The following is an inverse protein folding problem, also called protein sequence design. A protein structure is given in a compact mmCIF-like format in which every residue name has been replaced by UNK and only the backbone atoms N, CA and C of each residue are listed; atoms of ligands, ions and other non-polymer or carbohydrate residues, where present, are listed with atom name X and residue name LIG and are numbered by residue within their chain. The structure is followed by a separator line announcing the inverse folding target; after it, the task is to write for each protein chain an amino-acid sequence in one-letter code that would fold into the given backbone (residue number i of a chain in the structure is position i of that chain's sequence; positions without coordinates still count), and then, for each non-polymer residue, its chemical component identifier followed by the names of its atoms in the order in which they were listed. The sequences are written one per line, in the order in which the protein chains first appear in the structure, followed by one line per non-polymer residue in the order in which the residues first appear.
data_IF_140533012369
#
_entry.id   IF_140533012369
#
_cell.length_a   1.000
_cell.length_b   1.000
_cell.length_c   1.000
_cell.angle_alpha   90.00
_cell.angle_beta   90.00
_cell.angle_gamma   90.00
#
_symmetry.space_group_name_H-M   'P 1'
#
loop_
_entity.id
_entity.type
_entity.pdbx_description
1 polymer ?
#
# COMPACT_ATOMS: atom_id res chain seq x y z
N UNK A 1 -7.26 -0.50 -27.75
CA UNK A 1 -8.35 -0.64 -26.68
C UNK A 1 -8.40 0.44 -25.67
N UNK A 2 -9.04 1.40 -25.33
CA UNK A 2 -9.47 2.71 -24.78
C UNK A 2 -10.29 2.07 -23.17
N UNK A 3 -9.12 2.58 -21.88
CA UNK A 3 -9.39 2.17 -20.17
C UNK A 3 -9.55 3.32 -19.82
N UNK A 4 -10.99 3.70 -19.18
CA UNK A 4 -11.29 4.41 -18.30
C UNK A 4 -10.66 4.01 -16.68
N UNK A 5 -9.89 5.11 -16.16
CA UNK A 5 -9.60 4.54 -14.51
C UNK A 5 -10.24 5.96 -13.87
N UNK A 6 -11.13 4.98 -12.57
CA UNK A 6 -11.33 6.06 -11.93
C UNK A 6 -11.10 5.83 -10.47
N UNK A 7 -10.17 7.23 -10.10
CA UNK A 7 -9.85 6.97 -8.40
C UNK A 7 -10.47 7.74 -7.76
N UNK A 8 -10.14 8.21 -6.51
CA UNK A 8 -10.27 9.11 -5.71
C UNK A 8 -9.83 10.16 -5.89
N UNK A 9 -7.76 10.70 -5.61
CA UNK A 9 -7.15 11.18 -5.82
C UNK A 9 -6.10 10.57 -6.47
N UNK A 10 -5.16 11.49 -6.92
CA UNK A 10 -4.02 10.95 -6.88
C UNK A 10 -3.09 10.21 -6.08
N UNK A 11 -2.27 9.13 -5.98
CA UNK A 11 -1.60 8.13 -4.97
C UNK A 11 -0.92 7.90 -5.77
N UNK A 12 0.61 7.94 -4.58
CA UNK A 12 2.13 7.55 -5.28
C UNK A 12 2.40 6.07 -5.88
N UNK A 13 1.70 5.08 -5.20
CA UNK A 13 2.02 3.98 -5.55
C UNK A 13 0.85 3.51 -7.14
N UNK A 14 -0.40 4.60 -7.27
CA UNK A 14 -1.00 4.39 -8.52
C UNK A 14 -0.03 4.91 -9.83
N UNK A 15 0.38 5.85 -9.62
CA UNK A 15 0.63 6.67 -10.86
C UNK A 15 2.16 5.96 -11.31
N UNK A 16 3.15 5.10 -10.61
CA UNK A 16 3.90 4.23 -12.05
C UNK A 16 3.00 3.48 -12.87
N UNK A 17 1.87 2.71 -11.89
CA UNK A 17 0.77 1.71 -12.79
C UNK A 17 0.20 2.58 -14.16
N UNK A 18 -0.35 3.76 -13.68
CA UNK A 18 -1.23 4.55 -14.92
C UNK A 18 -0.07 4.76 -15.89
N UNK A 19 1.09 5.06 -15.68
CA UNK A 19 2.81 5.41 -16.49
C UNK A 19 2.38 4.19 -17.40
N UNK A 20 2.57 2.70 -16.70
CA UNK A 20 3.13 1.64 -17.88
C UNK A 20 1.45 1.33 -18.43
N UNK A 21 0.59 1.45 -18.04
CA UNK A 21 -0.80 1.34 -18.56
C UNK A 21 -1.11 2.38 -20.01
N UNK A 22 -0.43 3.67 -19.73
CA UNK A 22 -0.85 4.44 -20.86
C UNK A 22 0.28 4.29 -22.39
N UNK A 23 1.74 3.70 -21.83
CA UNK A 23 2.37 3.17 -22.56
C UNK A 23 1.80 1.73 -23.64
N UNK A 24 0.96 1.16 -22.70
CA UNK A 24 0.28 -0.13 -23.82
C UNK A 24 -1.09 -0.24 -23.97
N UNK A 25 -1.58 1.31 -24.12
CA UNK A 25 -3.07 0.66 -24.22
C UNK A 25 -3.46 2.77 -24.11
N UNK A 26 -4.93 3.15 -25.08
CA UNK A 26 -5.43 4.43 -24.74
C UNK A 26 -5.72 4.64 -23.18
N UNK A 27 -5.45 5.44 -22.57
CA UNK A 27 -5.72 5.68 -20.98
C UNK A 27 -6.28 6.80 -20.58
N UNK A 28 -7.38 6.81 -19.76
CA UNK A 28 -7.66 8.12 -19.54
C UNK A 28 -7.76 7.91 -17.96
N UNK A 29 -7.58 8.96 -16.91
CA UNK A 29 -7.61 8.24 -15.88
C UNK A 29 -8.78 9.66 -15.23
N UNK A 30 -9.52 9.28 -14.64
CA UNK A 30 -10.88 10.31 -13.56
C UNK A 30 -9.95 10.66 -11.98
N UNK A 31 -10.14 11.53 -11.90
CA UNK A 31 -10.02 11.84 -10.51
C UNK A 31 -10.86 12.40 -9.53
N UNK A 32 -11.16 12.15 -9.19
CA UNK A 32 -13.21 12.86 -8.16
C UNK A 32 -12.27 14.01 -6.80
N UNK A 33 -11.36 13.73 -6.76
CA UNK A 33 -10.61 15.01 -5.56
C UNK A 33 -9.31 15.55 -6.00
N UNK A 34 -8.83 16.30 -5.85
CA UNK A 34 -7.72 16.99 -5.39
C UNK A 34 -7.67 17.36 -4.62
N UNK A 35 -6.76 16.46 -3.60
CA UNK A 35 -6.32 16.29 -2.76
C UNK A 35 -5.62 17.78 -2.08
N UNK A 36 -5.70 18.19 -0.99
CA UNK A 36 -5.06 19.01 -0.16
C UNK A 36 -4.13 18.54 0.37
N UNK A 37 -3.55 19.63 1.07
CA UNK A 37 -2.20 19.67 2.20
C UNK A 37 -3.32 19.09 3.25
N UNK A 38 -4.33 19.54 3.57
CA UNK A 38 -5.17 19.39 5.02
C UNK A 38 -5.50 18.01 4.77
N UNK A 39 -6.13 17.32 3.64
CA UNK A 39 -6.54 16.09 3.52
C UNK A 39 -5.67 15.61 3.68
N UNK A 40 -3.97 15.31 3.60
CA UNK A 40 -2.77 14.50 4.20
C UNK A 40 -3.17 14.65 5.36
N UNK A 41 -3.07 15.50 5.86
CA UNK A 41 -3.31 16.12 7.51
C UNK A 41 -4.41 14.91 7.91
N UNK A 42 -5.24 15.27 7.90
CA UNK A 42 -6.74 14.26 8.30
C UNK A 42 -6.50 12.71 7.77
N UNK A 43 -5.64 12.63 6.95
CA UNK A 43 -5.54 10.81 6.43
C UNK A 43 -4.25 10.63 7.35
N UNK A 44 -3.97 10.86 8.69
CA UNK A 44 -3.40 10.28 9.84
C UNK A 44 -1.83 10.84 9.89
N UNK A 45 -1.52 11.23 8.99
CA UNK A 45 0.21 11.90 8.59
C UNK A 45 0.13 13.03 10.03
N UNK A 46 -0.90 13.53 10.48
CA UNK A 46 -0.61 14.88 11.08
C UNK A 46 0.19 16.13 10.91
N UNK A 47 0.71 15.95 9.72
CA UNK A 47 1.44 17.17 9.37
C UNK A 47 0.73 17.18 7.96
N UNK A 48 1.52 18.95 7.42
CA UNK A 48 0.58 19.41 6.25
C UNK A 48 1.60 19.16 5.28
N UNK A 49 1.34 18.60 3.71
CA UNK A 49 2.35 18.39 3.03
C UNK A 49 1.88 18.02 1.71
N UNK A 50 2.78 18.40 0.84
CA UNK A 50 2.34 17.38 -0.64
C UNK A 50 3.29 16.76 -1.27
N UNK A 51 3.05 15.71 -1.78
CA UNK A 51 3.83 14.63 -2.11
C UNK A 51 5.13 14.84 -3.07
N UNK A 52 6.44 14.89 -2.70
CA UNK A 52 7.83 15.69 -3.56
C UNK A 52 8.28 14.71 -4.74
N UNK A 53 7.47 14.04 -5.13
CA UNK A 53 7.09 13.07 -6.77
C UNK A 53 6.17 13.45 -7.40
N UNK A 54 6.34 13.43 -8.49
CA UNK A 54 4.97 14.08 -9.94
C UNK A 54 4.21 12.58 -9.68
N UNK A 55 2.74 12.82 -9.62
CA UNK A 55 1.70 12.11 -9.63
C UNK A 55 0.95 11.71 -10.55
N UNK A 56 1.44 12.82 -11.94
CA UNK A 56 0.36 13.26 -12.73
C UNK A 56 1.29 13.49 -14.00
N UNK A 57 1.97 13.35 -14.51
CA UNK A 57 2.48 12.73 -15.60
C UNK A 57 2.67 12.00 -16.02
N UNK A 58 2.81 11.63 -17.73
CA UNK A 58 2.96 10.04 -18.08
C UNK A 58 1.61 9.22 -18.70
N UNK A 59 0.20 10.14 -18.43
CA UNK A 59 -0.96 9.18 -18.26
C UNK A 59 -1.62 10.91 -19.02
N UNK A 60 -2.63 10.43 -19.62
CA UNK A 60 -3.98 11.58 -19.92
C UNK A 60 -5.24 11.33 -18.41
N UNK A 61 -5.43 12.94 -17.78
CA UNK A 61 -5.92 12.68 -16.63
C UNK A 61 -6.99 14.04 -16.46
N UNK A 62 -8.17 13.62 -15.86
CA UNK A 62 -9.00 14.60 -15.65
C UNK A 62 -9.50 14.62 -14.28
N UNK A 63 -9.42 15.83 -13.48
CA UNK A 63 -9.84 16.21 -12.72
C UNK A 63 -11.17 16.65 -12.69
N UNK A 64 -12.49 15.40 -11.77
CA UNK A 64 -13.86 15.87 -12.12
C UNK A 64 -14.35 16.91 -11.34
N UNK A 65 -14.98 17.46 -11.48
CA UNK A 65 -15.91 18.37 -10.48
C UNK A 65 -16.56 17.77 -9.43
N UNK A 66 -15.93 17.88 -8.26
CA UNK A 66 -16.81 17.49 -7.08
C UNK A 66 -17.79 18.53 -6.27
N UNK A 67 -18.74 17.83 -6.55
CA UNK A 67 -20.61 18.78 -5.97
C UNK A 67 -20.31 18.46 -4.86
N UNK A 68 -19.55 17.68 -3.92
CA UNK A 68 -20.03 17.18 -2.33
C UNK A 68 -20.07 18.79 -1.81
N UNK A 69 -21.05 18.50 -0.65
CA UNK A 69 -21.40 19.72 0.11
C UNK A 69 -19.68 20.52 1.49
N UNK A 70 -19.16 19.35 1.58
CA UNK A 70 -17.95 19.25 2.00
C UNK A 70 -17.13 17.90 1.21
N UNK A 71 -15.97 18.65 0.24
CA UNK A 71 -14.97 17.58 -0.56
C UNK A 71 -14.21 17.44 0.50
N UNK A 72 -13.68 16.20 0.51
CA UNK A 72 -12.45 15.71 1.16
C UNK A 72 -12.31 13.81 0.92
N UNK A 73 -11.63 13.74 1.61
CA UNK A 73 -11.33 12.15 1.50
C UNK A 73 -11.65 11.36 2.36
N UNK A 74 -12.17 11.78 3.50
CA UNK A 74 -12.16 11.66 4.97
C UNK A 74 -13.80 10.55 5.24
N UNK A 75 -14.58 10.86 4.52
CA UNK A 75 -15.97 10.60 4.67
C UNK A 75 -16.13 10.01 2.76
N UNK A 76 -17.60 9.21 2.77
CA UNK A 76 -18.20 8.63 1.65
C UNK A 76 -18.35 9.38 0.83
N UNK A 77 -19.36 10.58 0.89
CA UNK A 77 -19.73 11.65 0.17
C UNK A 77 -19.26 12.80 0.36
N UNK A 78 -17.78 12.67 0.58
CA UNK A 78 -16.45 13.64 0.42
C UNK A 78 -16.01 13.85 -1.45
N UNK A 79 -16.33 12.62 -2.04
CA UNK A 79 -16.38 12.56 -3.19
C UNK A 79 -17.64 12.39 -4.54
N UNK A 80 -18.09 13.11 -4.68
CA UNK A 80 -19.16 13.00 -5.41
C UNK A 80 -19.28 14.28 -7.14
N UNK A 81 -19.20 13.36 -7.96
CA UNK A 81 -18.68 13.80 -9.26
C UNK A 81 -19.76 12.69 -10.37
N UNK A 82 -20.57 13.26 -10.47
CA UNK A 82 -22.16 12.89 -11.29
C UNK A 82 -22.20 12.92 -12.57
N UNK A 83 -21.13 13.63 -12.80
CA UNK A 83 -20.71 14.36 -14.43
C UNK A 83 -19.81 12.52 -15.15
N UNK A 84 -19.59 12.19 -14.45
CA UNK A 84 -18.62 10.56 -14.87
C UNK A 84 -19.61 9.87 -16.20
N UNK A 85 -20.63 9.90 -15.46
CA UNK A 85 -21.83 9.32 -16.82
C UNK A 85 -21.51 9.71 -18.13
N UNK A 86 -21.23 11.28 -18.21
CA UNK A 86 -21.13 12.28 -19.39
C UNK A 86 -19.77 11.76 -20.09
N UNK A 87 -18.66 11.49 -19.40
CA UNK A 87 -17.55 11.27 -20.28
C UNK A 87 -17.45 10.00 -20.28
N UNK A 88 -17.72 8.90 -19.75
CA UNK A 88 -18.07 7.39 -20.06
C UNK A 88 -18.83 7.00 -21.42
N UNK A 89 -19.95 8.12 -21.27
CA UNK A 89 -21.02 8.20 -22.78
C UNK A 89 -20.31 9.33 -24.06
N UNK A 90 -19.63 10.01 -24.06
CA UNK A 90 -18.73 10.30 -24.58
C UNK A 90 -17.31 10.12 -25.51
N UNK A 91 -16.55 9.57 -24.72
CA UNK A 91 -15.74 9.29 -24.84
C UNK A 91 -15.46 7.76 -25.45
N UNK A 92 -16.07 6.85 -25.39
CA UNK A 92 -15.96 5.30 -26.18
C UNK A 92 -15.00 4.66 -25.36
N UNK A 93 -15.25 4.43 -24.17
CA UNK A 93 -14.62 3.40 -23.64
C UNK A 93 -14.78 2.11 -23.48
N UNK A 94 -13.35 1.16 -23.46
CA UNK A 94 -13.38 -0.59 -24.00
C UNK A 94 -14.35 -0.87 -22.69
N UNK A 95 -13.62 -0.83 -21.46
CA UNK A 95 -13.91 -0.64 -20.08
C UNK A 95 -13.57 0.45 -19.18
N UNK A 96 -14.29 0.11 -18.05
CA UNK A 96 -14.13 0.81 -16.42
C UNK A 96 -13.51 0.31 -15.47
N UNK A 97 -12.41 0.61 -15.07
CA UNK A 97 -11.43 -0.02 -13.57
C UNK A 97 -11.79 1.14 -12.64
N UNK A 98 -12.61 0.60 -11.40
CA UNK A 98 -12.78 1.30 -10.37
C UNK A 98 -11.54 0.62 -9.53
N UNK A 99 -10.57 1.88 -8.69
CA UNK A 99 -10.19 1.93 -7.62
C UNK A 99 -10.46 1.92 -6.06
N UNK A 100 -11.71 0.39 -6.09
CA UNK A 100 -12.15 0.55 -5.03
C UNK A 100 -13.73 0.88 -5.12
N UNK A 101 -14.72 0.86 -3.85
CA UNK A 101 -15.83 1.36 -3.95
C UNK A 101 -16.33 2.08 -2.57
N UNK A 102 -15.60 2.15 -2.20
CA UNK A 102 -15.79 3.42 -0.61
C UNK A 102 -16.34 4.72 -0.77
N UNK A 103 -16.10 5.00 -1.67
CA UNK A 103 -16.77 6.75 -2.13
C UNK A 103 -18.03 6.73 -2.66
N UNK A 104 -18.76 7.73 -2.63
CA UNK A 104 -20.32 7.86 -3.95
C UNK A 104 -19.33 7.86 -4.92
N UNK A 105 -18.48 8.88 -5.26
CA UNK A 105 -17.91 8.87 -6.97
C UNK A 105 -17.88 7.51 -7.32
N UNK A 106 -16.87 6.43 -6.84
CA UNK A 106 -16.96 5.65 -7.44
C UNK A 106 -18.20 4.86 -7.87
N UNK A 107 -18.86 4.95 -7.07
CA UNK A 107 -20.61 4.22 -7.27
C UNK A 107 -21.15 4.63 -8.35
N UNK A 108 -21.01 5.97 -8.20
CA UNK A 108 -22.20 6.70 -9.36
C UNK A 108 -21.15 6.43 -10.68
N UNK A 109 -19.93 5.75 -11.04
CA UNK A 109 -19.46 5.43 -12.07
C UNK A 109 -19.50 3.65 -12.46
N UNK A 110 -19.36 2.89 -11.06
CA UNK A 110 -20.20 1.83 -11.82
C UNK A 110 -21.48 1.73 -12.06
N UNK A 111 -22.59 2.95 -11.22
CA UNK A 111 -23.79 2.63 -12.25
C UNK A 111 -23.90 2.89 -13.42
N UNK A 112 -22.66 4.29 -13.86
CA UNK A 112 -23.25 4.98 -15.03
C UNK A 112 -22.46 4.04 -16.41
N UNK A 113 -21.44 3.29 -15.79
CA UNK A 113 -20.81 1.92 -16.44
C UNK A 113 -21.65 0.93 -16.72
N UNK A 114 -22.75 0.50 -15.96
CA UNK A 114 -23.77 -0.46 -16.38
C UNK A 114 -24.64 0.03 -17.33
N UNK A 115 -25.01 1.36 -16.56
CA UNK A 115 -26.35 1.72 -17.45
C UNK A 115 -25.81 2.00 -19.28
N UNK A 116 -24.53 2.03 -19.31
CA UNK A 116 -23.95 2.25 -20.96
C UNK A 116 -23.48 1.03 -21.16
N UNK A 117 -23.72 -0.61 -20.80
CA UNK A 117 -23.64 -1.89 -20.94
C UNK A 117 -21.80 -1.55 -21.17
N UNK A 118 -20.83 -1.28 -20.28
CA UNK A 118 -19.75 -1.19 -20.33
C UNK A 118 -19.00 -1.93 -19.34
N UNK A 119 -18.49 -3.03 -19.08
CA UNK A 119 -17.19 -3.65 -18.38
C UNK A 119 -16.69 -2.83 -17.39
N UNK A 120 -17.25 -3.42 -15.89
CA UNK A 120 -16.71 -2.82 -14.98
C UNK A 120 -15.85 -3.39 -14.43
N UNK A 121 -14.65 -3.26 -14.16
CA UNK A 121 -13.49 -4.28 -13.34
C UNK A 121 -13.43 -3.32 -11.85
N UNK A 122 -12.76 -4.09 -10.67
CA UNK A 122 -12.76 -3.66 -10.02
C UNK A 122 -11.34 -3.75 -9.11
N UNK A 123 -11.01 -3.10 -8.95
CA UNK A 123 -9.44 -3.36 -8.25
C UNK A 123 -9.19 -2.66 -6.23
N UNK A 124 -9.02 -3.73 -5.44
CA UNK A 124 -8.96 -3.03 -4.01
C UNK A 124 -8.36 -3.92 -3.17
N UNK A 125 -7.83 -3.72 -1.77
CA UNK A 125 -7.38 -4.18 -0.80
C UNK A 125 -7.73 -4.66 0.50
N UNK A 126 -9.23 -4.51 0.40
CA UNK A 126 -10.05 -5.38 1.40
C UNK A 126 -9.51 -6.85 1.54
N UNK A 127 -10.22 -6.68 3.02
CA UNK A 127 -9.87 -8.41 3.44
C UNK A 127 -10.90 -8.51 4.46
N UNK A 128 -10.86 -9.72 5.15
CA UNK A 128 -11.99 -10.08 5.88
C UNK A 128 -11.80 -9.91 7.30
N UNK A 129 -10.42 -10.10 7.65
CA UNK A 129 -9.94 -9.08 9.29
C UNK A 129 -10.15 -7.68 9.59
N UNK A 130 -10.73 -6.88 8.43
CA UNK A 130 -10.57 -5.48 8.95
C UNK A 130 -11.63 -5.66 9.97
N UNK A 131 -11.49 -5.08 10.89
CA UNK A 131 -12.54 -4.66 12.35
C UNK A 131 -13.63 -4.55 11.76
N UNK A 132 -15.38 -5.25 11.93
CA UNK A 132 -16.66 -4.53 11.92
C UNK A 132 -17.14 -4.92 13.23
N UNK A 133 -18.56 -4.35 13.19
CA UNK A 133 -19.31 -4.72 14.37
C UNK A 133 -19.82 -5.89 13.42
N UNK A 134 -20.78 -6.79 14.44
CA UNK A 134 -21.31 -8.07 13.80
C UNK A 134 -22.32 -7.73 12.83
N UNK A 135 -23.21 -6.72 13.05
CA UNK A 135 -24.45 -6.08 12.25
C UNK A 135 -23.52 -5.54 11.03
N UNK A 136 -22.82 -5.03 10.99
CA UNK A 136 -22.20 -4.63 9.53
C UNK A 136 -21.53 -5.87 8.74
N UNK A 137 -21.31 -7.14 9.56
CA UNK A 137 -21.00 -8.10 8.75
C UNK A 137 -21.72 -9.12 8.64
N UNK A 138 -22.98 -9.24 8.72
CA UNK A 138 -24.42 -10.18 8.20
C UNK A 138 -24.65 -8.89 7.56
N UNK A 139 -25.12 -8.00 7.55
CA UNK A 139 -25.44 -6.96 6.55
C UNK A 139 -24.61 -7.10 5.24
N UNK A 140 -23.32 -7.15 4.83
CA UNK A 140 -22.15 -7.21 4.25
C UNK A 140 -22.37 -9.10 3.68
N UNK A 141 -22.57 -9.73 4.35
CA UNK A 141 -22.52 -11.58 4.03
C UNK A 141 -23.95 -11.22 3.13
N UNK A 142 -25.27 -10.70 3.30
CA UNK A 142 -25.92 -10.69 2.65
C UNK A 142 -26.16 -10.16 1.44
N UNK A 143 -25.49 -8.40 1.25
CA UNK A 143 -25.66 -7.58 0.33
C UNK A 143 -24.55 -7.64 -0.46
N UNK A 144 -23.49 -8.31 -0.11
CA UNK A 144 -21.78 -8.15 -1.00
C UNK A 144 -22.05 -9.23 -2.29
N UNK A 145 -22.20 -10.59 -2.01
CA UNK A 145 -22.48 -11.50 -3.14
C UNK A 145 -22.86 -10.82 -4.26
N UNK A 146 -24.60 -10.37 -3.77
CA UNK A 146 -25.33 -9.49 -5.45
C UNK A 146 -24.58 -8.26 -5.45
N UNK A 147 -23.92 -7.47 -4.53
CA UNK A 147 -23.41 -6.14 -4.70
C UNK A 147 -21.42 -6.59 -6.03
N UNK A 148 -21.02 -7.33 -5.49
CA UNK A 148 -19.71 -7.84 -6.33
C UNK A 148 -20.10 -8.40 -7.61
N UNK A 149 -21.04 -8.79 -8.34
CA UNK A 149 -21.57 -9.14 -9.46
C UNK A 149 -21.90 -8.23 -10.56
N UNK A 150 -21.72 -7.00 -9.95
CA UNK A 150 -21.52 -5.79 -10.92
C UNK A 150 -20.69 -6.03 -11.32
N UNK A 151 -19.38 -6.20 -10.50
CA UNK A 151 -18.20 -6.19 -11.48
C UNK A 151 -17.77 -7.26 -12.69
N UNK A 152 -17.55 -7.24 -13.56
CA UNK A 152 -17.12 -8.20 -14.52
C UNK A 152 -15.90 -8.94 -14.48
N UNK A 153 -14.81 -8.45 -13.64
CA UNK A 153 -13.58 -8.64 -13.54
C UNK A 153 -12.92 -8.27 -11.96
N UNK A 154 -12.38 -8.81 -11.17
CA UNK A 154 -12.24 -8.32 -10.12
C UNK A 154 -10.19 -8.57 -9.79
N UNK A 155 -9.60 -7.52 -9.47
CA UNK A 155 -8.15 -7.88 -9.71
C UNK A 155 -7.76 -7.30 -7.98
N UNK A 156 -6.89 -8.73 -7.49
CA UNK A 156 -6.80 -8.91 -6.16
C UNK A 156 -4.91 -8.38 -6.41
N UNK A 157 -4.75 -7.62 -5.03
CA UNK A 157 -3.89 -7.65 -4.61
C UNK A 157 -2.76 -8.13 -4.12
N UNK A 158 -3.13 -9.36 -3.20
CA UNK A 158 -2.60 -10.28 -2.91
C UNK A 158 -3.69 -11.69 -2.16
N UNK A 159 -3.07 -12.40 -1.62
CA UNK A 159 -3.53 -13.21 -0.77
C UNK A 159 -4.68 -12.81 -0.02
N UNK A 160 -4.67 -11.89 1.08
CA UNK A 160 -5.79 -11.74 1.58
C UNK A 160 -6.79 -10.92 0.81
N UNK A 161 -6.90 -10.51 -0.21
CA UNK A 161 -7.39 -9.82 -0.99
C UNK A 161 -8.51 -10.59 -1.96
N UNK A 162 -7.30 -11.59 -2.39
CA UNK A 162 -7.79 -12.98 -3.12
C UNK A 162 -9.05 -12.93 -2.26
N UNK A 163 -8.59 -13.97 -1.16
CA UNK A 163 -10.00 -14.22 0.11
C UNK A 163 -11.14 -13.46 0.76
N UNK A 164 -10.78 -12.27 0.40
CA UNK A 164 -12.31 -11.63 0.66
C UNK A 164 -12.81 -12.11 -0.62
N UNK A 165 -12.80 -11.77 -1.89
CA UNK A 165 -13.56 -11.94 -2.97
C UNK A 165 -14.37 -13.10 -2.81
N UNK A 166 -13.25 -14.73 -2.56
CA UNK A 166 -14.08 -15.67 -2.91
C UNK A 166 -14.59 -15.81 -1.30
N UNK A 167 -14.50 -15.31 0.22
CA UNK A 167 -15.23 -15.64 0.97
C UNK A 167 -17.18 -14.26 0.85
N UNK A 168 -16.72 -13.68 -0.25
CA UNK A 168 -18.31 -13.37 -0.84
C UNK A 168 -18.86 -13.98 -2.01
N UNK A 169 -18.58 -15.15 -2.33
CA UNK A 169 -18.54 -15.84 -3.54
C UNK A 169 -18.58 -15.06 -4.78
N UNK A 170 -17.37 -14.53 -5.23
CA UNK A 170 -17.08 -14.00 -6.09
C UNK A 170 -16.52 -15.25 -7.02
N UNK A 171 -16.65 -14.96 -8.20
CA UNK A 171 -16.20 -16.34 -9.19
C UNK A 171 -14.85 -15.94 -9.82
N UNK A 172 -14.09 -17.75 -9.07
CA UNK A 172 -12.74 -17.64 -9.08
C UNK A 172 -12.51 -17.32 -10.80
N UNK A 173 -12.49 -17.99 -11.22
CA UNK A 173 -12.28 -17.24 -12.97
C UNK A 173 -12.01 -16.19 -13.58
N UNK A 174 -13.06 -14.93 -12.56
CA UNK A 174 -12.54 -13.67 -12.50
C UNK A 174 -11.96 -12.97 -11.91
N UNK A 175 -11.11 -13.53 -11.74
CA UNK A 175 -10.39 -13.01 -10.65
C UNK A 175 -8.85 -12.76 -10.92
N UNK A 176 -8.40 -11.87 -10.80
CA UNK A 176 -7.03 -11.43 -11.58
C UNK A 176 -5.67 -10.44 -10.33
N UNK A 177 -4.54 -11.53 -10.21
CA UNK A 177 -3.76 -11.19 -9.58
C UNK A 177 -3.26 -9.47 -10.10
N UNK A 178 -3.23 -8.45 -9.35
CA UNK A 178 -2.77 -7.23 -9.95
C UNK A 178 -2.22 -6.58 -8.62
N UNK A 179 -1.10 -6.91 -8.36
CA UNK A 179 -0.68 -6.27 -6.62
C UNK A 179 -0.46 -5.35 -6.24
N UNK A 180 -0.12 -5.00 -5.78
CA UNK A 180 0.36 -3.84 -4.87
C UNK A 180 1.92 -3.81 -4.92
N UNK A 181 2.06 -2.62 -5.87
CA UNK A 181 3.63 -2.25 -5.87
C UNK A 181 3.87 -1.07 -5.88
N UNK A 182 5.36 -0.75 -5.90
CA UNK A 182 5.99 0.15 -5.96
C UNK A 182 6.69 0.73 -7.66
N UNK A 183 7.12 1.56 -7.82
CA UNK A 183 8.68 1.76 -8.94
C UNK A 183 9.93 1.33 -8.16
N UNK A 184 9.96 -0.31 -8.55
CA UNK A 184 11.51 -0.61 -7.96
C UNK A 184 12.41 -0.02 -8.65
N UNK A 185 12.44 0.34 -9.93
CA UNK A 185 13.53 0.82 -10.66
C UNK A 185 14.28 2.31 -9.72
N UNK A 186 12.96 3.27 -9.84
CA UNK A 186 13.00 4.34 -9.08
C UNK A 186 13.54 4.45 -7.43
N UNK A 187 13.05 3.38 -6.76
CA UNK A 187 13.73 3.17 -5.26
C UNK A 187 15.04 2.38 -5.13
N UNK A 188 15.44 1.29 -6.06
CA UNK A 188 17.00 0.52 -5.92
C UNK A 188 17.96 1.32 -6.61
N UNK A 189 17.76 2.63 -7.76
CA UNK A 189 18.58 3.30 -8.26
C UNK A 189 18.99 4.94 -6.96
N UNK A 190 18.15 4.59 -6.04
CA UNK A 190 18.84 5.86 -5.11
C UNK A 190 19.22 5.21 -3.75
N UNK A 191 18.56 3.92 -3.66
CA UNK A 191 19.04 2.83 -2.65
C UNK A 191 20.07 2.67 -2.79
N UNK A 192 21.38 3.55 -2.30
CA UNK A 192 22.79 3.20 -2.91
C UNK A 192 23.80 2.87 -1.42
N UNK A 193 25.23 2.72 -2.05
CA UNK A 193 25.67 2.71 -0.82
C UNK A 193 25.92 4.20 -0.02
N UNK A 194 26.33 5.32 -1.44
CA UNK A 194 27.15 6.61 -0.93
C UNK A 194 25.65 6.70 -0.03
N UNK A 195 24.30 6.45 -0.36
CA UNK A 195 23.24 7.58 0.33
C UNK A 195 23.30 6.40 1.33
N UNK A 196 23.41 5.29 1.66
CA UNK A 196 23.53 4.57 3.20
C UNK A 196 24.85 5.11 4.24
N UNK A 197 25.80 5.45 3.15
CA UNK A 197 26.72 6.02 4.26
C UNK A 197 26.73 7.39 4.75
N UNK A 198 26.31 8.12 3.93
CA UNK A 198 25.89 9.24 3.89
C UNK A 198 25.10 9.66 5.27
N UNK A 199 23.76 9.09 5.19
CA UNK A 199 23.01 8.91 6.09
C UNK A 199 23.40 8.81 7.78
N UNK A 200 24.06 7.42 7.82
CA UNK A 200 24.52 6.73 8.44
C UNK A 200 25.42 8.16 9.05
N UNK A 201 26.42 8.45 8.98
CA UNK A 201 27.43 9.32 9.10
C UNK A 201 26.53 10.54 9.54
N UNK A 202 25.94 11.25 9.04
CA UNK A 202 24.79 12.16 9.28
C UNK A 202 24.11 12.21 10.87
N UNK A 203 23.67 10.90 11.06
CA UNK A 203 23.33 10.44 12.89
C UNK A 203 24.23 9.59 13.34
N UNK A 204 25.56 9.80 13.31
CA UNK A 204 26.58 9.33 13.64
C UNK A 204 26.27 7.78 13.87
N UNK A 205 25.54 6.77 13.32
CA UNK A 205 25.91 5.42 13.55
C UNK A 205 26.98 4.74 12.82
N UNK A 206 27.63 3.76 13.57
CA UNK A 206 28.46 2.98 12.92
C UNK A 206 28.47 2.06 12.24
N UNK A 207 28.85 2.29 11.23
CA UNK A 207 29.37 1.64 9.90
C UNK A 207 28.80 0.20 10.02
N UNK A 208 28.94 -0.72 11.12
CA UNK A 208 28.98 -1.83 11.46
C UNK A 208 27.36 -2.14 12.68
N UNK A 209 26.69 -0.88 12.77
CA UNK A 209 25.74 -1.41 13.61
C UNK A 209 24.39 -1.91 13.03
N UNK A 210 23.44 -2.50 13.47
CA UNK A 210 22.82 -3.09 13.09
C UNK A 210 21.74 -2.21 13.27
N UNK A 211 20.24 -1.48 12.30
CA UNK A 211 19.23 -0.50 12.49
C UNK A 211 18.33 -1.33 11.87
N UNK A 212 17.52 -1.39 12.43
CA UNK A 212 15.55 -1.53 12.39
C UNK A 212 15.28 -0.66 12.32
N UNK A 213 14.24 -0.42 11.20
CA UNK A 213 13.48 0.69 10.36
C UNK A 213 12.02 0.42 11.38
N UNK A 214 11.13 1.54 11.81
CA UNK A 214 9.95 1.72 11.31
C UNK A 214 9.57 2.68 10.58
N UNK A 215 8.58 2.31 9.67
CA UNK A 215 8.36 3.46 8.24
C UNK A 215 6.61 3.34 8.34
N UNK A 216 6.64 4.77 9.23
CA UNK A 216 4.83 5.05 9.32
C UNK A 216 4.17 6.01 9.89
N UNK A 217 2.83 6.25 10.42
CA UNK A 217 2.41 7.06 11.11
C UNK A 217 2.43 6.47 12.34
N UNK A 218 2.72 6.89 13.33
CA UNK A 218 3.02 7.17 14.43
C UNK A 218 1.33 6.60 15.77
N UNK A 219 1.07 6.11 15.00
CA UNK A 219 -0.80 5.22 15.66
C UNK A 219 -0.53 4.33 16.44
N UNK A 220 -1.63 4.52 17.42
CA UNK A 220 -1.35 3.50 18.72
C UNK A 220 -1.60 1.94 17.49
N UNK A 221 -2.25 1.76 17.05
CA UNK A 221 -2.72 0.38 15.92
C UNK A 221 -1.41 0.11 15.23
N UNK A 222 -0.38 1.40 14.71
CA UNK A 222 0.95 0.79 14.41
C UNK A 222 1.95 0.38 15.22
N UNK A 223 1.73 0.58 16.24
CA UNK A 223 2.75 -0.65 17.37
C UNK A 223 3.49 0.03 17.37
N UNK A 224 4.67 1.34 17.15
CA UNK A 224 5.71 1.65 17.16
C UNK A 224 6.20 1.03 18.30
N UNK A 225 6.08 0.73 19.77
CA UNK A 225 6.67 0.71 20.80
C UNK A 225 7.48 -0.32 20.37
N UNK A 226 6.56 -1.43 19.88
CA UNK A 226 6.76 -3.06 19.79
C UNK A 226 8.36 -3.37 19.41
N UNK A 227 8.80 -2.26 18.54
CA UNK A 227 10.29 -2.23 17.96
C UNK A 227 11.15 -1.75 18.96
N UNK A 228 10.61 -0.77 19.52
CA UNK A 228 11.27 -0.04 21.26
C UNK A 228 12.07 -1.41 21.93
N UNK A 229 10.38 -2.33 22.20
CA UNK A 229 10.50 -3.17 23.27
C UNK A 229 11.22 -4.42 23.07
N UNK A 230 11.76 -4.94 21.61
CA UNK A 230 12.25 -5.88 21.18
C UNK A 230 13.89 -6.04 21.01
N UNK A 231 14.22 -4.37 20.75
CA UNK A 231 15.14 -3.80 20.91
C UNK A 231 15.89 -4.00 22.18
N UNK A 232 14.89 -3.32 23.07
CA UNK A 232 15.73 -3.77 24.63
C UNK A 232 15.72 -5.33 24.96
N UNK A 233 14.93 -6.11 24.88
CA UNK A 233 15.13 -7.44 24.56
C UNK A 233 16.52 -8.15 24.31
N UNK A 234 16.60 -7.95 22.83
CA UNK A 234 18.18 -8.03 21.92
C UNK A 234 19.16 -7.78 22.55
N UNK A 235 19.04 -6.15 23.48
CA UNK A 235 20.30 -5.60 24.48
C UNK A 235 20.70 -5.96 25.49
N UNK A 236 19.63 -6.30 26.59
CA UNK A 236 19.66 -7.49 27.38
C UNK A 236 20.81 -8.54 27.75
N UNK A 237 20.46 -9.25 26.54
CA UNK A 237 21.44 -10.20 25.97
C UNK A 237 22.53 -10.21 25.07
N UNK A 238 23.02 -8.62 24.89
CA UNK A 238 24.39 -8.63 24.08
C UNK A 238 24.23 -8.40 22.83
N UNK A 239 22.75 -7.89 22.55
CA UNK A 239 22.28 -8.17 20.70
C UNK A 239 22.19 -6.37 20.89
N UNK A 240 22.62 -5.56 20.01
CA UNK A 240 22.60 -4.22 20.29
C UNK A 240 22.03 -3.78 18.75
N UNK A 241 20.88 -3.47 18.79
CA UNK A 241 19.97 -2.80 17.39
C UNK A 241 19.80 -1.17 17.79
N UNK A 242 20.19 -0.36 16.85
CA UNK A 242 19.67 0.62 16.69
C UNK A 242 18.33 1.06 15.84
N UNK A 243 17.25 1.94 16.56
CA UNK A 243 16.18 1.79 16.08
C UNK A 243 16.28 3.13 15.24
N UNK A 244 15.75 3.17 14.25
CA UNK A 244 14.78 4.44 13.04
C UNK A 244 13.70 4.87 13.18
N UNK A 245 13.07 5.55 13.30
CA UNK A 245 11.41 5.65 13.48
C UNK A 245 11.72 7.36 12.01
N UNK A 246 10.87 6.44 11.27
CA UNK A 246 10.35 7.63 10.16
C UNK A 246 9.49 7.29 9.98
N UNK A 247 8.48 8.33 10.58
CA UNK A 247 7.13 8.62 10.61
C UNK A 247 6.66 10.19 12.12
N UNK A 248 5.55 10.50 12.00
CA UNK A 248 5.03 11.48 12.66
C UNK A 248 3.79 10.79 13.40
N UNK A 249 3.62 11.41 14.47
CA UNK A 249 2.17 10.99 15.26
C UNK A 249 1.77 11.05 16.42
N UNK A 250 0.76 10.61 17.12
CA UNK A 250 0.32 10.84 18.65
C UNK A 250 0.71 10.28 19.39
N UNK A 251 1.96 9.17 19.28
CA UNK A 251 2.47 8.22 20.26
C UNK A 251 4.07 8.34 20.19
N UNK A 252 4.19 9.78 19.43
CA UNK A 252 5.87 10.15 19.11
C UNK A 252 6.44 10.12 20.61
N UNK A 253 5.48 10.95 21.41
CA UNK A 253 6.00 11.55 22.78
C UNK A 253 6.51 10.39 23.58
N UNK A 254 5.42 9.50 23.89
CA UNK A 254 5.60 8.15 24.65
C UNK A 254 6.39 6.74 24.22
N UNK A 255 6.79 6.88 22.73
CA UNK A 255 7.52 6.19 22.23
C UNK A 255 8.71 6.69 22.51
N UNK A 256 9.56 7.80 22.66
CA UNK A 256 10.74 9.00 23.09
C UNK A 256 11.32 8.16 24.64
N UNK A 257 9.71 8.54 25.18
CA UNK A 257 9.82 8.13 26.87
C UNK A 257 10.57 6.35 26.66
N UNK A 258 9.48 5.61 26.43
CA UNK A 258 9.94 4.21 26.50
C UNK A 258 11.34 4.00 25.80
N UNK A 259 12.14 4.65 24.70
CA UNK A 259 13.72 4.57 24.02
C UNK A 259 14.57 4.91 25.21
N UNK A 260 14.23 6.24 25.75
CA UNK A 260 15.13 6.43 26.94
C UNK A 260 14.94 5.53 28.01
N UNK A 261 14.19 5.03 28.63
CA UNK A 261 14.00 4.35 29.75
C UNK A 261 14.13 2.86 29.55
N UNK A 262 14.28 2.46 28.15
CA UNK A 262 14.57 1.26 27.82
C UNK A 262 16.34 1.70 27.25
N UNK A 263 17.36 2.58 27.53
CA UNK A 263 18.55 2.67 27.32
C UNK A 263 18.51 2.28 25.36
N UNK A 264 17.62 2.18 24.48
CA UNK A 264 17.62 1.79 22.94
C UNK A 264 18.55 2.90 22.19
N UNK A 265 18.98 2.95 21.63
CA UNK A 265 19.36 3.86 20.80
C UNK A 265 18.27 3.88 19.60
N UNK A 266 17.92 5.22 19.68
CA UNK A 266 16.80 5.52 18.66
C UNK A 266 16.73 7.27 18.37
N UNK A 267 17.17 7.13 16.93
CA UNK A 267 16.80 8.37 16.03
C UNK A 267 15.42 8.74 15.29
N UNK A 268 14.80 9.94 15.83
CA UNK A 268 13.29 9.75 15.01
C UNK A 268 13.60 11.13 13.90
N UNK A 269 13.18 10.53 13.14
CA UNK A 269 13.19 11.21 11.72
C UNK A 269 12.09 12.17 11.60
N UNK A 270 10.48 12.16 12.09
CA UNK A 270 9.84 13.12 11.43
C UNK A 270 9.07 12.40 10.39
N UNK A 271 8.27 13.06 10.37
CA UNK A 271 7.66 12.98 8.49
C UNK A 271 8.68 13.18 7.56
N UNK A 272 8.69 11.70 6.38
CA UNK A 272 9.80 11.47 5.57
C UNK A 272 8.60 11.32 4.50
N UNK A 273 9.12 12.55 3.02
CA UNK A 273 8.27 12.31 2.26
C UNK A 273 9.13 11.31 1.21
N UNK A 274 8.47 10.80 0.04
CA UNK A 274 8.78 9.90 -0.67
C UNK A 274 10.33 10.04 -1.05
N UNK A 275 10.29 10.87 -1.44
CA UNK A 275 12.23 11.19 -1.98
C UNK A 275 12.99 11.34 -1.27
N UNK A 276 13.16 11.27 -0.14
CA UNK A 276 14.04 10.88 1.02
C UNK A 276 14.01 9.07 1.88
N UNK A 277 12.81 8.63 1.54
CA UNK A 277 12.53 7.76 1.82
C UNK A 277 13.62 5.71 1.26
N UNK A 278 14.23 6.30 0.10
CA UNK A 278 15.04 5.24 -0.51
C UNK A 278 16.33 5.45 0.16
N UNK A 279 16.83 6.60 0.86
CA UNK A 279 17.87 6.90 1.94
C UNK A 279 17.79 6.14 3.06
N UNK A 280 16.69 6.52 3.52
CA UNK A 280 16.37 5.76 4.98
C UNK A 280 16.54 4.43 4.60
N UNK A 281 15.64 3.86 3.66
CA UNK A 281 15.31 2.00 3.84
C UNK A 281 17.22 1.99 3.34
N UNK A 282 18.19 2.21 2.83
CA UNK A 282 19.43 2.17 2.74
C UNK A 282 20.50 2.48 3.73
N UNK A 283 20.33 3.36 4.87
CA UNK A 283 20.53 3.43 6.33
C UNK A 283 20.47 2.32 7.08
N UNK A 284 18.97 1.14 6.74
CA UNK A 284 18.62 0.41 7.70
C UNK A 284 19.25 -0.90 7.70
N UNK A 285 18.72 -1.74 7.98
CA UNK A 285 18.87 -3.22 7.50
C UNK A 285 17.93 -4.02 7.65
N UNK A 286 17.10 -3.97 8.03
CA UNK A 286 15.39 -4.15 8.18
C UNK A 286 13.98 -3.29 8.26
N UNK A 287 13.25 -3.18 7.60
CA UNK A 287 11.95 -2.57 8.05
C UNK A 287 11.23 -3.97 8.93
N UNK A 288 10.36 -3.09 10.35
CA UNK A 288 9.38 -4.16 10.80
C UNK A 288 8.10 -3.22 11.11
N UNK A 289 6.98 -4.23 10.85
CA UNK A 289 5.66 -3.27 10.27
C UNK A 289 5.05 -4.20 11.53
N UNK A 290 4.88 -3.89 12.86
CA UNK A 290 4.00 -4.49 14.13
C UNK A 290 2.73 -3.91 14.10
N UNK A 291 1.85 -3.88 13.10
CA UNK A 291 0.83 -3.37 13.01
C UNK A 291 -0.37 -3.93 13.13
N UNK A 292 -1.38 -4.04 14.20
CA UNK A 292 -2.32 -4.20 14.45
C UNK A 292 -3.43 -4.05 13.39
N UNK A 293 -3.22 -3.24 12.57
CA UNK A 293 -4.26 -2.60 11.56
C UNK A 293 -3.19 -2.70 10.19
N UNK A 294 -3.23 -3.19 8.89
CA UNK A 294 -2.76 -3.02 8.31
C UNK A 294 -3.07 -4.15 6.78
N UNK A 295 -4.49 -2.89 6.10
CA UNK A 295 -4.65 -3.45 4.59
C UNK A 295 -3.86 -4.24 4.05
N UNK A 296 -2.52 -3.53 3.56
CA UNK A 296 -1.27 -4.07 2.82
C UNK A 296 0.05 -4.02 3.40
N UNK A 297 0.35 -2.56 3.45
CA UNK A 297 1.78 -2.10 3.99
C UNK A 297 2.69 -2.07 2.98
N UNK A 298 2.23 -1.34 2.13
CA UNK A 298 2.93 -0.15 1.09
C UNK A 298 4.72 -0.45 1.54
N UNK A 299 5.08 0.29 2.33
CA UNK A 299 6.62 0.39 2.98
C UNK A 299 7.24 -0.82 2.63
N UNK A 300 6.88 -2.11 2.97
CA UNK A 300 7.09 -3.47 2.63
C UNK A 300 7.82 -3.44 1.36
N UNK A 301 7.11 -3.18 0.08
CA UNK A 301 7.19 -3.46 -1.43
C UNK A 301 8.26 -2.72 -0.96
N UNK A 302 8.49 -0.85 -0.88
CA UNK A 302 9.78 0.13 -0.97
C UNK A 302 10.83 -0.67 -0.09
N UNK A 303 10.82 -1.29 0.67
CA UNK A 303 12.03 -2.01 2.15
C UNK A 303 12.77 -2.59 0.83
N UNK A 304 11.64 -3.66 0.16
CA UNK A 304 12.83 -5.04 -0.59
C UNK A 304 12.93 -4.60 -2.37
N UNK A 305 12.15 -3.18 -2.46
CA UNK A 305 12.89 -2.54 -3.65
C UNK A 305 14.19 -2.02 -3.30
N UNK A 306 14.21 -1.57 -2.18
CA UNK A 306 15.72 -1.25 -1.71
C UNK A 306 16.51 -1.71 -1.17
N UNK A 307 16.16 -3.29 -1.35
CA UNK A 307 17.41 -4.35 -0.85
C UNK A 307 17.07 -4.72 -0.07
N UNK A 308 16.14 -4.47 1.21
CA UNK A 308 15.86 -4.29 2.54
C UNK A 308 15.07 -5.62 3.21
N UNK A 309 15.03 -6.30 3.89
CA UNK A 309 14.18 -7.83 4.59
C UNK A 309 13.60 -7.09 5.20
N UNK A 310 12.26 -7.82 5.33
CA UNK A 310 10.90 -6.96 6.12
C UNK A 310 10.47 -7.84 7.49
N UNK A 311 10.49 -7.65 8.55
CA UNK A 311 9.63 -8.52 9.70
C UNK A 311 8.30 -7.49 9.55
N UNK A 312 7.04 -8.79 9.16
CA UNK A 312 5.56 -8.14 9.45
C UNK A 312 4.96 -9.12 10.60
N UNK A 313 4.27 -8.23 11.35
CA UNK A 313 3.05 -8.84 12.49
C UNK A 313 2.40 -9.65 11.35
N UNK A 314 1.87 -10.77 12.12
CA UNK A 314 1.01 -11.61 10.70
C UNK A 314 -0.67 -11.07 10.55
N UNK A 315 -0.81 -9.58 11.49
CA UNK A 315 -1.97 -9.00 11.00
C UNK A 315 -2.09 -8.11 9.81
N UNK A 316 -0.43 -8.16 9.38
CA UNK A 316 -0.28 -7.18 8.28
C UNK A 316 -0.74 -7.75 7.13
N UNK A 317 -0.73 -7.17 5.86
CA UNK A 317 -2.15 -7.51 4.51
C UNK A 317 -1.01 -8.21 4.00
N UNK A 318 0.33 -7.92 3.98
CA UNK A 318 1.18 -8.22 2.91
C UNK A 318 2.19 -9.45 3.32
N UNK A 319 1.44 -9.57 4.84
CA UNK A 319 2.49 -11.12 5.32
C UNK A 319 2.64 -12.04 4.89
N UNK A 320 1.13 -12.73 4.53
CA UNK A 320 1.11 -14.15 3.67
C UNK A 320 1.63 -14.16 2.23
N UNK A 321 2.05 -13.10 1.17
CA UNK A 321 2.57 -12.95 0.27
C UNK A 321 4.00 -12.26 0.31
N UNK A 322 4.25 -11.48 1.59
CA UNK A 322 5.76 -10.94 1.07
C UNK A 322 6.68 -11.82 2.12
N UNK A 323 6.07 -12.40 3.55
CA UNK A 323 6.96 -12.88 4.43
C UNK A 323 7.31 -14.13 4.86
N UNK A 324 5.95 -14.84 4.51
CA UNK A 324 5.88 -16.05 5.03
C UNK A 324 6.50 -17.05 4.43
N UNK A 325 7.48 -17.11 3.58
CA UNK A 325 8.12 -17.80 2.97
C UNK A 325 9.46 -17.91 3.19
N UNK A 326 9.77 -17.55 4.10
CA UNK A 326 10.89 -16.86 4.75
C UNK A 326 12.17 -16.32 3.70
N UNK A 327 11.80 -16.18 2.60
CA UNK A 327 12.97 -15.82 1.77
C UNK A 327 13.11 -14.33 1.64
N UNK A 328 12.44 -13.52 1.53
CA UNK A 328 12.58 -12.12 1.74
C UNK A 328 12.58 -11.28 3.31
N UNK A 329 11.34 -12.18 4.31
CA UNK A 329 11.16 -11.58 5.25
C UNK A 329 10.99 -12.42 6.28
N UNK A 330 10.20 -11.88 7.67
CA UNK A 330 10.12 -12.84 8.49
C UNK A 330 8.29 -12.45 9.00
N UNK A 331 7.48 -13.33 9.64
CA UNK A 331 6.29 -12.85 9.92
C UNK A 331 6.63 -12.93 11.63
N UNK A 332 5.88 -12.42 11.94
CA UNK A 332 5.64 -12.56 14.03
C UNK A 332 3.95 -12.27 14.28
N UNK A 333 3.67 -13.27 15.44
CA UNK A 333 2.53 -12.85 16.31
C UNK A 333 2.27 -11.50 16.57
N UNK A 334 1.09 -10.79 16.54
CA UNK A 334 1.27 -9.64 16.91
C UNK A 334 1.39 -9.11 18.05
N UNK A 335 2.11 -8.60 18.81
CA UNK A 335 2.51 -8.31 20.23
C UNK A 335 3.32 -8.98 20.73
N UNK A 336 3.76 -10.27 19.99
CA UNK A 336 4.46 -11.18 20.47
C UNK A 336 6.05 -10.50 20.69
N UNK A 337 6.55 -9.82 21.66
CA UNK A 337 7.85 -9.05 21.51
C UNK A 337 8.84 -10.12 21.71
N UNK A 338 9.08 -11.45 22.37
CA UNK A 338 10.05 -12.42 22.36
C UNK A 338 10.23 -12.53 20.96
N UNK A 339 8.92 -12.91 20.09
CA UNK A 339 8.92 -13.71 18.63
C UNK A 339 9.31 -12.52 17.52
N UNK A 340 9.14 -11.24 18.03
CA UNK A 340 10.08 -10.19 17.03
C UNK A 340 11.43 -9.64 17.66
N UNK A 341 11.46 -10.07 18.40
CA UNK A 341 13.51 -10.15 19.08
C UNK A 341 13.81 -11.23 18.12
N UNK A 342 12.97 -12.41 18.33
CA UNK A 342 13.51 -13.23 17.38
C UNK A 342 14.05 -13.70 15.90
N UNK A 343 13.31 -12.82 15.34
CA UNK A 343 13.09 -12.51 14.06
C UNK A 343 13.86 -11.72 13.70
N UNK A 344 14.16 -10.28 14.43
CA UNK A 344 15.38 -9.21 14.38
C UNK A 344 16.35 -10.06 14.54
N UNK A 345 17.37 -10.72 15.45
CA UNK A 345 18.23 -11.65 15.59
C UNK A 345 18.41 -12.92 14.11
N UNK A 346 17.78 -13.63 13.84
CA UNK A 346 17.62 -13.86 12.91
C UNK A 346 18.35 -13.36 11.72
N UNK A 347 17.20 -12.45 11.12
CA UNK A 347 17.44 -11.37 9.82
C UNK A 347 19.03 -10.81 10.28
N UNK A 348 19.13 -10.52 11.26
CA UNK A 348 20.25 -9.27 11.37
C UNK A 348 21.74 -10.60 11.48
N UNK A 349 21.55 -11.82 11.40
CA UNK A 349 22.47 -12.62 11.65
C UNK A 349 22.66 -13.61 10.34
N UNK A 350 21.60 -13.75 10.06
CA UNK A 350 21.52 -14.32 8.35
C UNK A 350 20.87 -13.97 7.18
N UNK A 351 20.89 -12.76 6.78
CA UNK A 351 20.36 -11.95 6.31
C UNK A 351 19.56 -12.90 4.71
N UNK A 352 18.51 -12.46 4.69
CA UNK A 352 18.10 -13.18 3.06
C UNK A 352 19.54 -12.77 2.05
N UNK A 353 19.59 -12.97 0.95
CA UNK A 353 20.57 -12.83 0.15
C UNK A 353 20.19 -11.58 -0.55
N UNK A 354 20.60 -11.14 -1.20
CA UNK A 354 19.89 -9.55 -2.27
C UNK A 354 19.63 -10.27 -3.30
N UNK A 355 19.47 -11.54 -4.06
CA UNK A 355 18.77 -12.04 -5.57
C UNK A 355 17.50 -12.87 -4.76
N UNK A 356 17.41 -13.18 -3.43
CA UNK A 356 16.27 -13.53 -3.19
C UNK A 356 14.99 -12.26 -2.96
N UNK A 357 15.75 -11.24 -2.42
CA UNK A 357 14.99 -10.24 -1.74
C UNK A 357 14.41 -9.48 -3.26
N UNK A 358 15.46 -8.97 -4.74
CA UNK A 358 15.17 -8.63 -5.63
C UNK A 358 13.83 -9.73 -6.50
N UNK A 359 14.11 -10.94 -6.38
CA UNK A 359 12.95 -11.83 -6.82
C UNK A 359 11.91 -11.77 -5.97
N UNK A 360 11.37 -11.56 -4.70
CA UNK A 360 10.67 -11.26 -4.41
C UNK A 360 10.22 -9.73 -4.64
N UNK A 361 10.98 -9.07 -4.58
CA UNK A 361 10.61 -7.31 -4.96
C UNK A 361 9.71 -7.45 -6.79
N UNK A 362 10.53 -8.30 -7.81
CA UNK A 362 9.80 -8.35 -9.18
C UNK A 362 8.63 -9.39 -8.84
N UNK A 363 8.56 -9.90 -8.70
CA UNK A 363 7.15 -10.86 -8.46
C UNK A 363 5.85 -10.03 -8.08
N UNK A 364 6.57 -8.33 -7.24
CA UNK A 364 5.04 -7.42 -6.81
C UNK A 364 5.62 -6.44 -7.77
N UNK A 365 5.53 -6.34 -8.84
CA UNK A 365 6.03 -5.43 -9.90
C UNK A 365 5.00 -4.38 -10.63
N UNK A 366 5.14 -3.35 -10.99
CA UNK A 366 4.26 -2.49 -11.90
C UNK A 366 3.83 -3.09 -13.27
N UNK A 367 4.89 -3.85 -13.39
CA UNK A 367 4.41 -4.89 -14.29
C UNK A 367 3.21 -6.13 -14.66
N UNK A 368 4.06 -6.62 -13.13
CA UNK A 368 3.03 -7.94 -12.84
C UNK A 368 1.55 -7.17 -12.43
N UNK A 369 1.62 -6.04 -11.85
CA UNK A 369 0.08 -5.64 -11.70
C UNK A 369 -0.44 -4.97 -12.84
N UNK A 370 -0.11 -4.34 -13.86
CA UNK A 370 -0.35 -4.11 -15.26
C UNK A 370 -0.75 -5.30 -16.25
N UNK A 371 -0.41 -6.13 -16.34
CA UNK A 371 -0.47 -7.30 -17.07
C UNK A 371 -1.60 -8.25 -16.30
N UNK A 372 -1.88 -8.11 -14.71
CA UNK A 372 -2.90 -8.79 -14.39
C UNK A 372 -4.26 -7.96 -15.22
N UNK A 373 -4.14 -6.65 -15.02
CA UNK A 373 -5.14 -5.25 -15.70
C UNK A 373 -5.71 -5.82 -17.26
N UNK A 374 -4.70 -6.27 -17.74
CA UNK A 374 -4.84 -6.27 -18.94
C UNK A 374 -5.26 -7.62 -19.42
N UNK A 375 -5.41 -8.59 -18.41
CA UNK A 375 -5.40 -9.63 -18.59
C UNK A 375 -7.31 -9.55 -18.34
N UNK A 376 -7.63 -9.28 -17.51
CA UNK A 376 -8.96 -9.11 -17.04
C UNK A 376 -9.65 -8.32 -18.13
N UNK A 377 -9.22 -6.86 -18.97
CA UNK A 377 -9.94 -6.71 -19.53
C UNK A 377 -10.22 -7.39 -20.98
N UNK A 378 -9.20 -8.20 -21.29
CA UNK A 378 -8.84 -9.38 -22.62
C UNK A 378 -10.44 -10.33 -22.36
N UNK A 379 -10.48 -10.78 -20.89
CA UNK A 379 -11.49 -11.58 -20.70
C UNK A 379 -12.69 -11.04 -20.71
N UNK A 380 -12.73 -10.02 -20.01
CA UNK A 380 -14.05 -9.35 -19.80
C UNK A 380 -14.67 -8.74 -21.55
N UNK A 381 -14.13 -8.46 -22.64
CA UNK A 381 -14.20 -8.37 -24.34
C UNK A 381 -14.48 -9.83 -24.47
N UNK A 382 -13.58 -10.48 -24.54
CA UNK A 382 -13.86 -11.95 -25.11
C UNK A 382 -15.48 -12.49 -24.84
N UNK A 383 -16.22 -12.20 -23.28
CA UNK A 383 -17.05 -12.27 -23.37
C UNK A 383 -18.46 -11.68 -23.72
N UNK A 384 -18.38 -10.05 -23.86
CA UNK A 384 -19.29 -9.29 -24.75
C UNK A 384 -19.70 -9.71 -26.23
N UNK A 385 -18.14 -10.39 -26.66
CA UNK A 385 -18.32 -10.64 -28.49
C UNK A 385 -18.62 -12.49 -28.50
N UNK A 386 -18.99 -12.80 -27.77
CA UNK A 386 -19.45 -14.31 -26.88
C UNK A 386 -21.56 -14.31 -26.90
N UNK A 387 -21.66 -13.05 -26.56
CA UNK A 387 -23.16 -12.95 -26.38
C UNK A 387 -23.64 -12.14 -27.56
#
# INVERSE_FOLDING_TARGET
MRLAIVASHPIQYYAPIFRELARRLDLKVFFAHRATQDDQAKAGFGVKFNWDIDLLSGYDHVFMHNVAKRPGLDRFSGCDTPEIGRWLAEDRFDAVLVQGWYRKSLLQTIFAAKRLGLPVLARGDSHVMTPRSSIKRSAKAIVYPAFLRLFNAALYVGKRSKDYWIHYHYPTAQLFFSPHCVDREWFSSRATVNSRERLRNRMRIPPNALVALFAGKLLPFKRPLDIVAAAALLKSVGHEIIVLIAGAGPVETELRVAAQKAGVSTHFLGFCNQTVMPDIYAASDVLVLPSEHETWGIVANESLACGRPIILADTVGAAPDLATDNVAGRVFPLGDIPALANALREITTRPPSPQMIAAKSAAYSVATAVDGIEAAIIKTQSAKSAK
#
